data_IF_663764370426
#
_entry.id   IF_663764370426
#
_cell.length_a   1.000
_cell.length_b   1.000
_cell.length_c   1.000
_cell.angle_alpha   90.00
_cell.angle_beta   90.00
_cell.angle_gamma   90.00
#
_symmetry.space_group_name_H-M   'P 1'
#
loop_
_entity.id
_entity.type
_entity.pdbx_description
1 polymer ?
#
# COMPACT_ATOMS: atom_id res chain seq x y z
N UNK A 1 22.14 -17.22 -53.37
CA UNK A 1 21.23 -17.66 -52.10
C UNK A 1 21.70 -17.27 -50.91
N UNK A 2 21.23 -16.44 -50.80
CA UNK A 2 21.58 -15.36 -49.49
C UNK A 2 20.36 -15.94 -48.23
N UNK A 3 20.68 -16.77 -47.15
CA UNK A 3 20.18 -17.12 -46.36
C UNK A 3 20.06 -15.42 -45.35
N UNK A 4 18.53 -15.12 -45.12
CA UNK A 4 18.82 -14.01 -44.51
C UNK A 4 18.14 -14.50 -42.70
N UNK A 5 19.20 -14.30 -41.92
CA UNK A 5 19.03 -14.79 -40.42
C UNK A 5 17.92 -13.83 -39.86
N UNK A 6 16.86 -14.29 -39.52
CA UNK A 6 15.82 -13.38 -38.98
C UNK A 6 16.41 -13.54 -37.65
N UNK A 7 15.99 -12.29 -37.09
CA UNK A 7 16.81 -11.70 -35.99
C UNK A 7 15.37 -11.97 -34.82
N UNK A 8 15.45 -13.15 -34.09
CA UNK A 8 14.46 -13.13 -32.61
C UNK A 8 14.53 -12.06 -31.53
N UNK A 9 13.90 -11.38 -31.82
CA UNK A 9 14.17 -10.49 -30.66
C UNK A 9 13.06 -11.14 -29.53
N UNK A 10 14.21 -11.06 -28.22
CA UNK A 10 13.64 -11.70 -27.60
C UNK A 10 13.53 -10.55 -26.54
N UNK A 11 12.00 -11.02 -26.23
CA UNK A 11 11.47 -10.07 -25.57
C UNK A 11 11.94 -10.19 -24.08
N UNK A 12 12.54 -9.43 -23.22
CA UNK A 12 13.21 -9.47 -21.83
C UNK A 12 11.65 -10.42 -21.23
N UNK A 13 12.76 -11.68 -20.55
CA UNK A 13 11.87 -12.31 -19.67
C UNK A 13 11.57 -10.93 -18.56
N UNK A 14 10.76 -10.71 -17.92
CA UNK A 14 10.38 -10.28 -16.80
C UNK A 14 11.38 -10.81 -15.89
N UNK A 15 12.20 -10.02 -14.70
CA UNK A 15 12.99 -10.92 -13.68
C UNK A 15 11.68 -10.40 -12.62
N UNK A 16 12.07 -12.08 -11.51
CA UNK A 16 11.41 -11.92 -9.71
C UNK A 16 11.78 -10.26 -9.06
N UNK A 17 10.48 -9.96 -8.87
CA UNK A 17 10.60 -8.69 -7.99
C UNK A 17 10.07 -7.60 -9.38
N UNK A 18 10.26 -7.49 -10.51
CA UNK A 18 9.60 -6.88 -11.73
C UNK A 18 8.91 -7.19 -12.56
N UNK A 19 8.01 -8.50 -12.47
CA UNK A 19 6.87 -8.88 -13.13
C UNK A 19 5.92 -8.40 -12.31
N UNK A 20 4.59 -8.13 -12.79
CA UNK A 20 3.83 -7.90 -12.56
C UNK A 20 2.73 -9.17 -12.77
N UNK A 21 2.06 -10.12 -12.20
CA UNK A 21 1.64 -11.52 -12.22
C UNK A 21 -0.03 -11.31 -12.80
N UNK A 22 0.07 -11.73 -13.74
CA UNK A 22 -1.71 -11.62 -14.76
C UNK A 22 -2.82 -11.57 -13.62
N UNK A 23 -2.70 -12.61 -12.45
CA UNK A 23 -3.68 -12.14 -11.70
C UNK A 23 -3.55 -11.44 -10.59
N UNK A 24 -2.74 -10.52 -10.55
CA UNK A 24 -2.90 -9.14 -10.40
C UNK A 24 -3.75 -7.70 -10.73
N UNK A 25 -4.23 -8.23 -12.10
CA UNK A 25 -4.54 -7.63 -13.01
C UNK A 25 -6.42 -7.11 -13.17
N UNK A 26 -6.60 -5.94 -12.83
CA UNK A 26 -8.32 -5.62 -13.15
C UNK A 26 -8.63 -4.80 -13.53
N UNK A 27 -9.34 -4.28 -14.31
CA UNK A 27 -10.15 -3.65 -15.15
C UNK A 27 -10.96 -2.18 -14.17
N UNK A 28 -10.32 -1.02 -14.94
CA UNK A 28 -11.11 -0.09 -13.63
C UNK A 28 -12.54 -0.05 -13.53
N UNK A 29 -13.33 -0.61 -14.27
CA UNK A 29 -14.97 -0.99 -14.18
C UNK A 29 -15.30 -1.72 -13.36
N UNK A 30 -14.37 -2.66 -12.31
CA UNK A 30 -14.56 -3.51 -11.37
C UNK A 30 -14.94 -2.45 -10.12
N UNK A 31 -14.87 -1.25 -10.14
CA UNK A 31 -15.19 -0.39 -9.12
C UNK A 31 -16.47 0.30 -9.09
N UNK A 32 -17.12 0.43 -10.88
CA UNK A 32 -18.37 0.47 -10.84
C UNK A 32 -19.90 -0.38 -10.38
N UNK A 33 -19.49 -1.03 -9.29
CA UNK A 33 -20.50 -1.60 -8.86
C UNK A 33 -21.16 -0.62 -7.26
N UNK A 34 -21.99 -1.49 -6.80
CA UNK A 34 -22.25 -1.20 -4.97
C UNK A 34 -21.38 -1.20 -4.35
N UNK A 35 -21.16 -0.18 -3.34
CA UNK A 35 -20.21 -0.62 -2.47
C UNK A 35 -20.20 -1.45 -1.62
N UNK A 36 -18.96 -2.09 -1.31
CA UNK A 36 -19.33 -2.82 -0.31
C UNK A 36 -19.37 -2.98 1.12
N UNK A 37 -19.44 -1.48 1.40
CA UNK A 37 -20.44 -0.90 2.86
C UNK A 37 -20.20 0.77 2.55
N UNK A 38 -20.77 1.19 3.87
CA UNK A 38 -20.99 2.79 3.28
C UNK A 38 -20.67 3.04 5.06
N UNK A 39 -20.39 3.95 5.31
CA UNK A 39 -19.55 4.72 7.28
C UNK A 39 -19.59 6.29 6.79
N UNK A 40 -19.91 6.47 7.59
CA UNK A 40 -19.34 8.37 8.17
C UNK A 40 -18.10 8.42 8.18
N UNK A 41 -17.11 7.22 8.63
CA UNK A 41 -15.61 7.67 8.92
C UNK A 41 -15.00 6.19 8.72
N UNK A 42 -13.65 6.12 7.48
CA UNK A 42 -13.19 5.05 7.33
C UNK A 42 -11.85 5.32 7.88
N UNK A 43 -10.83 4.44 8.29
CA UNK A 43 -9.31 4.96 8.58
C UNK A 43 -8.69 3.19 7.41
N UNK A 44 -7.90 4.15 6.79
CA UNK A 44 -7.60 3.36 5.62
C UNK A 44 -5.75 3.10 5.99
N UNK A 45 -5.32 1.54 6.51
CA UNK A 45 -4.31 1.59 7.01
C UNK A 45 -3.33 0.73 6.24
N UNK A 46 -2.31 1.67 5.26
CA UNK A 46 -1.42 0.42 4.13
C UNK A 46 -0.06 0.60 4.49
N UNK A 47 0.42 -0.25 4.02
CA UNK A 47 1.66 -1.12 4.96
C UNK A 47 2.13 -0.69 5.95
N UNK A 48 1.89 -1.81 6.99
CA UNK A 48 2.36 -1.85 8.49
C UNK A 48 3.33 -2.38 8.64
N UNK A 49 3.76 -3.28 7.50
CA UNK A 49 5.21 -4.19 7.77
C UNK A 49 5.30 -4.79 8.63
N UNK A 50 4.02 -5.45 9.55
CA UNK A 50 4.42 -6.43 10.80
C UNK A 50 4.75 -5.47 12.07
N UNK A 51 4.58 -4.19 11.74
CA UNK A 51 5.31 -2.87 13.31
C UNK A 51 3.78 -3.05 14.26
N UNK A 52 3.82 -3.91 14.93
CA UNK A 52 3.06 -4.41 16.18
C UNK A 52 3.03 -3.20 17.29
N UNK A 53 3.51 -2.11 17.27
CA UNK A 53 4.10 -1.54 17.93
C UNK A 53 2.94 0.47 17.18
N UNK A 54 3.05 0.14 15.26
CA UNK A 54 2.27 1.09 15.05
C UNK A 54 0.59 0.37 14.82
N UNK A 55 0.35 -0.49 15.30
CA UNK A 55 -0.25 -1.33 15.35
C UNK A 55 -1.66 -0.87 16.81
N UNK A 56 -0.74 -1.18 17.62
CA UNK A 56 -1.11 -0.34 19.26
C UNK A 56 -1.88 1.00 18.86
N UNK A 57 -0.79 1.67 18.21
CA UNK A 57 -0.42 2.98 18.30
C UNK A 57 -2.00 3.68 17.18
N UNK A 58 -2.28 2.46 16.35
CA UNK A 58 -3.18 2.67 15.54
C UNK A 58 -4.71 2.74 16.08
N UNK A 59 -4.59 1.57 16.70
CA UNK A 59 -5.95 1.09 17.80
C UNK A 59 -6.38 1.97 18.79
N UNK A 60 -5.37 3.17 19.27
CA UNK A 60 -5.37 3.93 20.20
C UNK A 60 -5.72 5.33 19.34
N UNK A 61 -5.22 4.97 18.21
CA UNK A 61 -6.15 7.05 17.37
C UNK A 61 -7.52 6.19 17.05
N UNK A 62 -7.84 5.01 17.03
CA UNK A 62 -9.12 4.47 16.55
C UNK A 62 -10.28 4.37 17.72
N UNK A 63 -9.68 5.00 18.67
CA UNK A 63 -11.03 4.52 20.34
C UNK A 63 -11.07 6.53 20.25
N UNK A 64 -10.76 7.27 19.51
CA UNK A 64 -11.49 8.80 19.19
C UNK A 64 -12.77 9.00 18.47
N UNK A 65 -12.48 7.90 17.95
CA UNK A 65 -13.85 7.04 16.60
C UNK A 65 -14.38 6.00 16.47
N UNK A 66 -15.20 5.62 17.75
CA UNK A 66 -15.32 4.73 18.08
C UNK A 66 -16.42 3.40 16.94
N UNK A 67 -16.89 4.21 16.30
CA UNK A 67 -17.89 3.89 15.55
C UNK A 67 -17.03 3.82 14.07
N UNK A 68 -15.66 4.40 13.65
CA UNK A 68 -15.02 4.50 12.31
C UNK A 68 -14.70 3.00 11.77
N UNK A 69 -14.96 2.64 10.54
CA UNK A 69 -14.60 1.60 10.10
C UNK A 69 -13.14 1.24 9.61
N UNK A 70 -12.38 0.48 10.05
CA UNK A 70 -10.57 0.15 9.95
C UNK A 70 -11.02 -0.73 8.65
N UNK A 71 -9.77 -0.09 7.76
CA UNK A 71 -9.59 -1.24 6.39
C UNK A 71 -8.22 -1.18 6.53
N UNK A 72 -7.57 -2.35 6.53
CA UNK A 72 -6.20 -2.60 5.90
C UNK A 72 -6.03 -2.92 4.64
N UNK A 73 -5.18 -1.80 3.95
CA UNK A 73 -5.11 -2.06 2.24
C UNK A 73 -4.00 -2.72 1.81
N UNK A 74 -3.67 -3.79 2.39
CA UNK A 74 -2.36 -4.31 2.16
C UNK A 74 -1.06 -4.65 2.76
N UNK A 75 -0.28 -4.78 2.84
CA UNK A 75 1.14 -5.53 3.33
C UNK A 75 1.40 -5.07 4.64
N UNK A 76 -0.09 -5.61 5.39
CA UNK A 76 0.56 -5.68 6.85
C UNK A 76 1.32 -6.50 7.37
N UNK A 77 2.19 -7.45 6.35
CA UNK A 77 2.91 -8.70 6.69
C UNK A 77 3.87 -8.07 6.11
N UNK A 78 5.49 -8.11 6.54
CA UNK A 78 6.66 -7.88 5.62
C UNK A 78 8.14 -8.48 6.64
N UNK A 79 8.34 -8.04 7.48
CA UNK A 79 9.69 -8.16 8.73
C UNK A 79 8.89 -9.22 9.44
N UNK A 80 7.71 -9.87 9.96
CA UNK A 80 7.73 -10.80 10.74
C UNK A 80 7.62 -12.00 10.06
N UNK A 81 8.71 -12.11 9.70
CA UNK A 81 9.08 -13.64 9.28
C UNK A 81 9.24 -15.07 10.31
N UNK A 82 8.92 -14.55 11.67
CA UNK A 82 9.23 -15.58 12.88
C UNK A 82 7.61 -15.81 13.01
N UNK A 83 7.16 -17.13 13.28
CA UNK A 83 5.99 -18.00 13.24
C UNK A 83 5.27 -17.31 14.60
N UNK A 84 5.47 -16.93 15.50
CA UNK A 84 4.86 -15.61 16.81
C UNK A 84 4.68 -14.52 16.32
N UNK A 85 5.69 -14.13 16.00
CA UNK A 85 4.96 -12.31 15.23
C UNK A 85 4.33 -12.34 14.35
N UNK A 86 4.38 -13.08 13.31
CA UNK A 86 4.02 -13.39 11.95
C UNK A 86 2.00 -13.53 12.89
N UNK A 87 1.66 -14.44 13.50
CA UNK A 87 0.71 -14.89 14.65
C UNK A 87 -0.21 -13.61 14.89
N UNK A 88 1.05 -12.46 15.53
CA UNK A 88 0.61 -11.36 16.28
C UNK A 88 0.28 -10.55 15.15
N UNK A 89 0.69 -10.43 13.97
CA UNK A 89 0.44 -9.69 13.25
C UNK A 89 -1.32 -9.83 12.59
N UNK A 90 -1.13 -11.27 12.54
CA UNK A 90 -2.34 -11.85 12.15
C UNK A 90 -3.89 -11.44 12.81
N UNK A 91 -3.48 -11.86 14.38
CA UNK A 91 -4.51 -11.12 15.52
C UNK A 91 -4.97 -10.24 15.52
N UNK A 92 -3.93 -9.04 15.05
CA UNK A 92 -4.36 -7.88 15.55
C UNK A 92 -5.03 -7.08 14.40
N UNK A 93 -4.80 -7.79 12.96
CA UNK A 93 -5.72 -7.55 11.56
C UNK A 93 -6.68 -8.16 11.32
N UNK A 94 -7.29 -9.23 12.03
CA UNK A 94 -8.20 -9.73 11.74
C UNK A 94 -9.60 -9.58 12.39
N UNK A 95 -9.85 -8.73 13.32
CA UNK A 95 -11.08 -8.07 13.74
C UNK A 95 -11.42 -6.63 13.00
N UNK A 96 -11.04 -6.65 12.13
CA UNK A 96 -11.15 -5.45 10.52
C UNK A 96 -10.81 -5.45 9.24
N UNK A 97 -11.80 -5.26 8.62
CA UNK A 97 -11.66 -5.68 7.07
C UNK A 97 -10.45 -5.15 6.51
N UNK A 98 -10.22 -5.77 5.78
CA UNK A 98 -8.90 -6.00 4.83
C UNK A 98 -8.76 -6.94 3.78
N UNK A 99 -8.07 -6.25 3.10
CA UNK A 99 -7.31 -6.43 1.63
C UNK A 99 -6.06 -7.01 1.19
N UNK A 100 -5.86 -7.93 0.37
CA UNK A 100 -4.16 -8.18 0.15
C UNK A 100 -3.44 -7.34 -0.26
N UNK A 101 -2.48 -7.35 -0.39
CA UNK A 101 -0.96 -6.67 -1.13
C UNK A 101 -0.11 -7.53 -1.98
N UNK A 102 0.60 -6.95 -2.45
CA UNK A 102 1.83 -8.24 -3.19
C UNK A 102 2.00 -9.45 -1.96
N UNK A 103 2.56 -9.02 -0.83
CA UNK A 103 3.15 -9.68 0.31
C UNK A 103 1.90 -11.16 0.58
N UNK A 104 0.80 -10.40 1.22
CA UNK A 104 -0.02 -11.28 1.38
C UNK A 104 -0.39 -11.99 0.17
N UNK A 105 -0.19 -11.86 -0.96
CA UNK A 105 -0.63 -12.38 -2.18
C UNK A 105 0.49 -13.73 -2.38
N UNK A 106 1.53 -13.28 -2.36
CA UNK A 106 2.54 -13.74 -3.02
C UNK A 106 2.92 -14.92 -1.99
N UNK A 107 2.65 -15.01 -0.57
CA UNK A 107 3.16 -15.68 0.81
C UNK A 107 1.69 -17.00 0.87
N UNK A 108 0.64 -16.33 0.35
CA UNK A 108 -0.40 -17.36 0.02
C UNK A 108 -0.16 -18.24 -1.18
N UNK A 109 0.60 -18.12 -1.75
CA UNK A 109 1.01 -18.60 -3.11
C UNK A 109 0.82 -20.24 -2.74
N UNK A 110 0.47 -21.25 -3.40
CA UNK A 110 0.98 -22.51 -3.09
C UNK A 110 1.84 -23.10 -3.98
N UNK A 111 2.49 -22.51 -4.87
CA UNK A 111 3.32 -22.67 -5.63
C UNK A 111 4.49 -21.47 -5.37
N UNK A 112 5.86 -21.69 -6.20
CA UNK A 112 6.14 -20.26 -6.34
C UNK A 112 6.38 -20.19 -7.95
N UNK A 113 5.92 -18.84 -8.37
CA UNK A 113 5.61 -18.68 -10.21
C UNK A 113 6.47 -17.90 -10.58
N UNK A 114 7.90 -17.45 -9.79
CA UNK A 114 8.72 -16.36 -9.97
C UNK A 114 8.34 -14.99 -10.02
N UNK A 115 7.51 -14.70 -9.41
CA UNK A 115 7.42 -13.41 -8.80
C UNK A 115 8.16 -12.56 -7.96
N UNK A 116 9.09 -13.36 -7.40
CA UNK A 116 9.38 -13.10 -5.85
C UNK A 116 9.14 -11.98 -5.18
N UNK A 117 8.89 -10.83 -4.73
CA UNK A 117 8.45 -10.11 -3.78
C UNK A 117 6.86 -9.56 -4.84
N UNK A 118 6.60 -9.34 -5.76
CA UNK A 118 5.73 -9.24 -6.61
C UNK A 118 5.40 -7.97 -6.34
N UNK A 119 6.75 -7.27 -6.05
CA UNK A 119 6.77 -5.87 -6.11
C UNK A 119 6.05 -5.20 -7.62
N UNK A 120 6.06 -5.55 -8.86
CA UNK A 120 6.58 -5.20 -9.86
C UNK A 120 7.03 -3.62 -10.35
N UNK A 121 8.31 -3.91 -9.74
CA UNK A 121 9.10 -2.60 -9.17
C UNK A 121 9.52 -2.50 -11.02
N UNK A 122 9.18 -0.79 -10.95
CA UNK A 122 9.88 -0.10 -12.07
C UNK A 122 11.58 -0.07 -12.19
N UNK A 123 11.74 0.05 -13.61
CA UNK A 123 13.59 -0.04 -13.92
C UNK A 123 13.97 0.75 -13.23
N UNK A 124 13.58 2.23 -12.43
CA UNK A 124 13.82 3.13 -11.88
C UNK A 124 14.71 2.22 -10.49
N UNK A 125 14.12 1.08 -9.92
CA UNK A 125 14.45 0.59 -8.41
C UNK A 125 15.95 -0.01 -8.63
N UNK A 126 16.48 0.06 -7.86
CA UNK A 126 17.96 -0.28 -8.15
C UNK A 126 18.08 -2.17 -7.83
N UNK A 127 18.74 -2.57 -8.36
CA UNK A 127 18.93 -3.79 -8.74
C UNK A 127 18.80 -5.33 -7.17
N UNK A 128 20.11 -4.32 -6.16
CA UNK A 128 19.93 -5.09 -5.49
C UNK A 128 19.05 -4.27 -4.65
N UNK A 129 17.89 -3.87 -4.21
CA UNK A 129 16.76 -3.35 -3.44
C UNK A 129 15.92 -4.49 -3.85
N UNK A 130 16.06 -4.77 -5.40
CA UNK A 130 14.94 -5.94 -6.13
C UNK A 130 15.19 -6.85 -5.34
N UNK A 131 16.37 -7.52 -5.32
CA UNK A 131 17.02 -8.97 -5.00
C UNK A 131 17.11 -9.20 -3.19
N UNK A 132 17.18 -8.13 -2.66
CA UNK A 132 16.77 -7.85 -1.58
C UNK A 132 15.44 -8.05 -0.79
N UNK A 133 14.90 -7.32 -1.54
CA UNK A 133 12.97 -7.21 -1.19
C UNK A 133 12.28 -8.90 -1.62
N UNK A 134 13.29 -9.71 -2.87
CA UNK A 134 12.84 -11.17 -2.86
C UNK A 134 13.36 -11.98 -1.82
N UNK A 135 14.74 -12.03 -1.29
CA UNK A 135 14.60 -12.32 -0.19
C UNK A 135 14.08 -12.80 1.35
N UNK A 136 13.57 -11.00 1.50
CA UNK A 136 13.04 -11.09 2.77
C UNK A 136 11.36 -11.40 2.61
N UNK A 137 11.03 -11.67 1.57
CA UNK A 137 9.49 -12.19 1.24
C UNK A 137 9.66 -13.81 1.07
N UNK A 138 11.00 -14.30 0.62
CA UNK A 138 11.19 -15.70 0.68
C UNK A 138 11.43 -16.30 2.02
N UNK A 139 11.93 -15.71 2.96
CA UNK A 139 12.06 -15.63 4.58
C UNK A 139 10.66 -15.62 4.92
N UNK A 140 9.94 -14.41 4.75
CA UNK A 140 8.64 -14.66 5.16
C UNK A 140 7.65 -15.89 4.89
N UNK A 141 7.62 -16.20 3.47
CA UNK A 141 7.18 -17.20 3.13
C UNK A 141 7.59 -18.42 3.76
N UNK A 142 8.55 -18.90 3.99
CA UNK A 142 8.80 -19.88 4.42
C UNK A 142 8.21 -19.93 5.98
N UNK A 143 7.88 -18.96 6.63
CA UNK A 143 7.66 -18.82 7.61
C UNK A 143 6.38 -19.27 8.16
N UNK A 144 5.29 -18.69 6.86
CA UNK A 144 4.14 -18.23 6.94
C UNK A 144 3.31 -19.97 6.96
N UNK A 145 2.33 -19.78 8.01
CA UNK A 145 1.60 -20.86 8.40
C UNK A 145 0.53 -21.47 7.34
N UNK A 146 0.07 -22.60 6.77
CA UNK A 146 -0.39 -23.35 5.96
C UNK A 146 -2.44 -22.57 6.22
N UNK A 147 -2.40 -22.34 7.34
CA UNK A 147 -3.81 -21.95 7.89
C UNK A 147 -3.95 -20.74 7.39
N UNK A 148 -2.86 -19.82 7.21
CA UNK A 148 -3.02 -18.32 7.26
C UNK A 148 -3.20 -18.24 5.78
N UNK A 149 -1.94 -18.94 5.13
CA UNK A 149 -2.66 -18.81 3.66
C UNK A 149 -3.81 -18.91 3.01
N UNK A 150 -4.45 -19.76 3.58
CA UNK A 150 -6.21 -19.93 2.93
C UNK A 150 -6.64 -18.68 3.32
N UNK A 151 -7.00 -18.01 4.15
CA UNK A 151 -7.36 -16.85 4.80
C UNK A 151 -6.64 -15.50 4.16
N UNK A 152 -5.40 -15.49 3.65
CA UNK A 152 -4.85 -14.49 3.29
C UNK A 152 -5.36 -14.54 1.48
N UNK A 153 -4.76 -15.50 0.86
CA UNK A 153 -6.01 -15.66 -0.51
C UNK A 153 -7.48 -15.36 -0.41
N UNK A 154 -8.31 -15.26 0.75
CA UNK A 154 -9.00 -14.91 0.64
C UNK A 154 -9.69 -13.72 0.42
N UNK A 155 -8.44 -13.02 1.03
CA UNK A 155 -9.09 -11.47 0.78
C UNK A 155 -8.85 -11.08 -0.19
N UNK A 156 -9.99 -9.64 -0.89
CA UNK A 156 -10.04 -9.02 -2.27
C UNK A 156 -9.31 -7.88 -1.87
N UNK A 157 -8.92 -8.60 -3.95
CA UNK A 157 -7.87 -6.98 -4.27
C UNK A 157 -8.10 -5.73 -4.20
N UNK A 158 -9.47 -5.19 -3.35
CA UNK A 158 -9.90 -4.01 -3.71
C UNK A 158 -11.06 -4.15 -3.42
N UNK A 159 -11.35 -2.68 -2.69
CA UNK A 159 -12.88 -2.69 -2.03
C UNK A 159 -13.62 -1.04 -2.40
N UNK A 160 -14.68 -1.28 -2.32
CA UNK A 160 -15.63 0.06 -2.62
C UNK A 160 -15.83 0.80 -1.32
N UNK A 161 -16.16 1.26 -0.95
CA UNK A 161 -16.82 2.53 0.29
C UNK A 161 -17.37 3.57 -0.36
N UNK A 162 -18.62 3.98 0.48
CA UNK A 162 -19.40 4.75 0.49
C UNK A 162 -19.20 5.75 1.77
N UNK A 163 -18.65 7.50 1.36
CA UNK A 163 -18.50 8.04 2.79
C UNK A 163 -18.92 9.35 2.13
N UNK A 164 -20.25 9.79 3.15
CA UNK A 164 -20.98 10.84 2.81
C UNK A 164 -21.73 10.57 0.63
N UNK A 165 -21.30 11.86 -0.07
CA UNK A 165 -21.83 11.77 -1.01
C UNK A 165 -20.49 10.97 -2.26
N UNK A 166 -19.38 10.67 -1.43
CA UNK A 166 -18.29 10.22 -2.17
C UNK A 166 -18.15 8.67 -2.19
N UNK A 167 -17.45 8.16 -3.36
CA UNK A 167 -17.23 6.65 -3.82
C UNK A 167 -15.76 6.39 -3.38
N UNK A 168 -15.35 5.91 -2.77
CA UNK A 168 -14.02 5.64 -2.58
C UNK A 168 -13.94 4.18 -2.61
N UNK A 169 -12.60 4.49 -4.06
CA UNK A 169 -11.40 2.76 -4.03
C UNK A 169 -10.82 2.60 -3.27
N UNK A 170 -10.49 1.36 -2.40
CA UNK A 170 -9.41 1.31 -1.64
C UNK A 170 -8.80 0.18 -2.51
N UNK A 171 -7.71 0.65 -2.55
CA UNK A 171 -6.58 -0.51 -3.34
C UNK A 171 -5.23 -0.24 -2.28
N UNK A 172 -4.76 -1.75 -2.94
CA UNK A 172 -3.38 -1.26 -2.71
C UNK A 172 -2.20 -0.88 -3.30
N UNK A 173 -2.27 -1.30 -4.79
CA UNK A 173 -1.07 -0.42 -6.09
C UNK A 173 -2.44 0.26 -6.34
N UNK A 174 -2.38 0.37 -7.63
CA UNK A 174 -3.78 1.33 -8.39
C UNK A 174 -4.79 1.30 -9.07
N UNK A 175 -5.54 1.93 -9.87
CA UNK A 175 -6.87 1.18 -10.20
C UNK A 175 -6.89 0.11 -11.22
N UNK A 176 -5.52 -0.62 -11.61
CA UNK A 176 -5.88 -1.70 -12.65
C UNK A 176 -4.70 -2.42 -12.41
N UNK A 177 -3.99 -2.81 -11.23
CA UNK A 177 -3.04 -3.38 -10.72
C UNK A 177 -2.86 -3.16 -8.88
N UNK A 178 -2.91 -4.78 -8.68
CA UNK A 178 -2.72 -4.59 -7.13
C UNK A 178 -1.39 -4.21 -6.99
N UNK A 179 -0.74 -4.22 -6.98
CA UNK A 179 1.34 -3.91 -7.14
C UNK A 179 1.35 -2.49 -8.48
N UNK A 180 0.32 -2.17 -8.63
CA UNK A 180 0.61 -1.26 -9.82
C UNK A 180 1.41 0.23 -9.32
N UNK A 181 2.28 0.89 -10.00
CA UNK A 181 2.95 2.17 -9.61
C UNK A 181 2.56 3.82 -9.77
N UNK A 182 1.24 3.64 -10.71
CA UNK A 182 0.86 4.46 -11.22
C UNK A 182 -0.09 5.61 -10.02
N UNK A 183 -0.05 5.02 -9.13
CA UNK A 183 -0.74 6.51 -7.91
C UNK A 183 0.65 6.20 -7.33
N UNK A 184 1.71 5.99 -7.52
CA UNK A 184 3.37 6.85 -6.71
C UNK A 184 3.08 8.35 -7.46
N UNK A 185 3.62 9.18 -6.50
CA UNK A 185 3.54 11.05 -6.57
C UNK A 185 4.63 11.50 -7.85
N UNK A 186 5.49 10.44 -8.29
CA UNK A 186 6.34 10.62 -9.73
C UNK A 186 5.34 10.44 -10.84
N UNK A 187 4.41 9.31 -10.46
CA UNK A 187 3.54 9.61 -11.83
C UNK A 187 2.03 10.69 -12.00
N UNK A 188 1.90 10.85 -10.76
CA UNK A 188 0.83 11.27 -10.50
C UNK A 188 1.27 13.12 -10.61
N UNK A 189 2.29 13.62 -10.52
CA UNK A 189 3.01 14.73 -10.92
C UNK A 189 3.32 15.23 -12.27
N UNK A 190 3.53 13.94 -12.83
CA UNK A 190 3.54 13.91 -14.44
C UNK A 190 2.28 14.80 -15.18
N UNK A 191 1.98 15.58 -15.72
CA UNK A 191 0.94 15.94 -16.69
C UNK A 191 0.70 14.91 -17.59
N UNK A 192 1.81 14.35 -18.88
CA UNK A 192 1.10 12.80 -19.37
C UNK A 192 0.09 12.00 -18.77
N UNK A 193 0.45 12.08 -17.37
CA UNK A 193 -0.25 10.91 -16.52
C UNK A 193 -2.31 11.17 -17.09
N UNK A 194 -2.42 12.41 -16.99
CA UNK A 194 -3.63 13.19 -16.97
C UNK A 194 -4.94 12.15 -17.69
N UNK A 195 -4.76 11.59 -19.15
CA UNK A 195 -5.41 11.11 -20.26
C UNK A 195 -5.95 9.92 -19.59
N UNK A 196 -4.61 8.88 -18.94
CA UNK A 196 -4.82 7.87 -17.99
C UNK A 196 -5.88 8.06 -16.44
N UNK A 197 -5.74 9.08 -16.23
CA UNK A 197 -6.75 9.53 -14.85
C UNK A 197 -7.97 9.90 -14.97
N UNK A 198 -7.84 10.20 -16.32
CA UNK A 198 -9.38 10.82 -16.47
C UNK A 198 -10.04 9.42 -17.48
N UNK A 199 -9.43 8.38 -18.20
CA UNK A 199 -10.06 6.83 -18.35
C UNK A 199 -10.33 6.59 -17.28
N UNK A 200 -9.22 5.96 -16.26
CA UNK A 200 -9.74 5.60 -14.76
C UNK A 200 -10.85 6.28 -14.18
N UNK A 201 -10.81 7.29 -14.37
CA UNK A 201 -12.13 8.28 -13.42
C UNK A 201 -13.94 7.29 -13.84
N UNK A 202 -13.42 7.69 -15.34
CA UNK A 202 -15.25 7.30 -15.96
C UNK A 202 -15.38 6.12 -16.07
N UNK A 203 -14.31 5.07 -16.42
CA UNK A 203 -14.30 3.73 -16.41
C UNK A 203 -14.80 3.20 -14.54
N UNK A 204 -14.23 3.73 -13.65
CA UNK A 204 -14.48 3.12 -12.42
C UNK A 204 -15.55 4.01 -12.20
N UNK A 205 -16.27 5.23 -11.88
CA UNK A 205 -16.92 5.62 -11.28
C UNK A 205 -16.30 5.89 -9.74
N UNK A 206 -15.46 6.39 -9.52
CA UNK A 206 -15.07 6.18 -8.12
C UNK A 206 -14.40 8.03 -7.86
N UNK A 207 -14.88 8.40 -6.67
CA UNK A 207 -14.12 10.12 -6.55
C UNK A 207 -12.87 10.13 -5.63
N UNK A 208 -12.30 8.98 -5.11
CA UNK A 208 -11.11 8.78 -4.11
C UNK A 208 -10.75 7.66 -4.50
N UNK A 209 -9.10 7.39 -4.32
CA UNK A 209 -8.68 6.03 -4.64
C UNK A 209 -7.80 6.43 -3.23
N UNK A 210 -8.16 5.24 -2.50
CA UNK A 210 -6.92 5.13 -1.02
C UNK A 210 -6.00 4.25 -1.26
N UNK A 211 -4.47 4.31 -1.39
CA UNK A 211 -3.18 3.40 -1.86
C UNK A 211 -2.35 3.56 -1.48
N UNK A 212 -1.81 2.50 -0.93
CA UNK A 212 -0.07 2.62 -0.21
C UNK A 212 0.73 2.00 -1.33
N UNK A 213 1.07 0.80 -1.61
CA UNK A 213 2.18 0.43 -2.56
C UNK A 213 3.08 0.71 -2.42
N UNK A 214 3.29 2.32 -3.30
CA UNK A 214 4.73 2.65 -3.54
C UNK A 214 5.53 3.34 -2.69
N UNK A 215 5.09 2.75 -1.25
CA UNK A 215 5.35 3.66 0.01
C UNK A 215 6.14 5.32 -0.10
N UNK A 216 5.32 5.97 -0.83
CA UNK A 216 5.44 7.24 -1.06
C UNK A 216 4.21 8.12 -0.60
N UNK A 217 4.02 9.13 0.32
CA UNK A 217 3.06 9.89 0.90
C UNK A 217 2.71 10.66 -0.14
N UNK A 218 1.32 10.78 -0.53
CA UNK A 218 1.13 11.53 -1.72
C UNK A 218 -0.50 12.13 -1.34
N UNK A 219 -0.99 13.03 -1.57
CA UNK A 219 -2.18 13.80 -2.04
C UNK A 219 -2.73 14.42 -2.99
N UNK A 220 -2.99 14.02 -4.18
CA UNK A 220 -3.74 14.78 -4.97
C UNK A 220 -4.97 15.15 -5.79
N UNK A 221 -5.39 15.82 -5.90
CA UNK A 221 -6.73 16.50 -6.67
C UNK A 221 -7.01 17.09 -8.10
N UNK A 222 -7.39 16.05 -9.06
CA UNK A 222 -7.22 16.10 -10.48
C UNK A 222 -8.99 16.82 -10.99
N UNK A 223 -8.89 18.22 -10.97
CA UNK A 223 -9.71 18.51 -12.56
C UNK A 223 -10.10 17.82 -13.53
N UNK A 224 -10.87 16.74 -13.55
CA UNK A 224 -10.96 16.06 -14.96
C UNK A 224 -11.93 16.41 -16.10
N UNK A 225 -12.46 15.99 -17.26
CA UNK A 225 -13.21 15.77 -18.19
C UNK A 225 -14.41 14.94 -17.62
N UNK A 226 -15.47 15.38 -17.44
CA UNK A 226 -16.34 14.66 -16.61
C UNK A 226 -16.15 14.79 -14.82
N UNK A 227 -15.53 15.06 -14.42
CA UNK A 227 -15.79 14.96 -13.13
C UNK A 227 -14.16 15.70 -11.89
N UNK A 228 -14.09 14.84 -10.96
CA UNK A 228 -12.80 15.39 -10.06
C UNK A 228 -12.70 13.86 -9.49
N UNK A 229 -11.30 13.48 -9.89
CA UNK A 229 -10.79 12.68 -9.06
C UNK A 229 -9.95 12.69 -8.09
N UNK A 230 -9.83 12.25 -6.79
CA UNK A 230 -8.82 12.63 -5.89
C UNK A 230 -8.07 11.13 -5.96
N UNK A 231 -6.58 11.43 -5.42
CA UNK A 231 -5.75 9.91 -5.16
C UNK A 231 -5.42 10.58 -3.50
N UNK A 232 -4.95 9.47 -2.90
CA UNK A 232 -4.75 9.89 -1.76
C UNK A 232 -3.78 8.44 -1.15
N UNK A 233 -2.68 8.70 -1.61
CA UNK A 233 -0.94 7.20 -0.70
C UNK A 233 -0.96 7.66 0.38
N UNK A 234 -1.36 6.78 1.37
CA UNK A 234 -0.79 7.36 2.65
C UNK A 234 0.98 6.70 2.64
N UNK A 235 1.38 6.40 1.96
CA UNK A 235 2.97 5.63 2.15
C UNK A 235 2.95 3.87 2.91
N UNK A 236 3.46 4.24 3.96
CA UNK A 236 3.76 3.67 5.25
C UNK A 236 2.92 3.44 6.32
N UNK A 237 1.90 2.88 7.08
CA UNK A 237 1.49 2.92 8.31
C UNK A 237 2.63 2.73 9.50
N UNK A 238 3.77 1.36 9.32
CA UNK A 238 4.42 0.96 9.80
C UNK A 238 6.33 1.43 9.58
N UNK A 239 6.58 2.27 8.92
CA UNK A 239 7.04 3.18 8.72
C UNK A 239 7.45 4.71 8.52
N UNK A 240 8.47 5.01 8.95
CA UNK A 240 8.71 6.81 8.58
C UNK A 240 8.28 6.83 7.04
N UNK A 241 7.53 8.18 6.83
CA UNK A 241 7.74 8.39 5.28
C UNK A 241 8.20 10.20 5.23
N UNK A 242 8.46 10.64 6.28
CA UNK A 242 9.28 12.08 5.64
C UNK A 242 10.65 12.20 6.38
N UNK A 243 11.48 12.77 5.70
CA UNK A 243 13.06 12.97 6.38
C UNK A 243 12.63 13.19 7.62
N UNK A 244 13.66 12.73 8.67
CA UNK A 244 13.94 13.31 10.19
C UNK A 244 12.59 13.01 10.65
N UNK A 245 12.02 12.00 10.40
CA UNK A 245 10.65 11.34 11.27
C UNK A 245 10.56 10.03 11.25
N UNK A 246 9.69 9.19 12.56
CA UNK A 246 9.88 8.12 12.70
C UNK A 246 8.53 7.53 13.05
N UNK A 247 7.19 8.38 12.58
CA UNK A 247 6.31 7.75 12.82
C UNK A 247 5.53 7.66 11.33
N UNK A 248 4.74 6.62 11.18
CA UNK A 248 3.98 6.42 10.13
C UNK A 248 2.73 7.11 9.37
N UNK A 249 2.05 7.01 8.60
CA UNK A 249 1.25 7.94 8.40
C UNK A 249 0.02 6.78 7.63
N UNK A 250 -1.24 7.29 8.14
CA UNK A 250 -2.81 6.56 7.52
C UNK A 250 -3.72 7.23 6.87
N UNK A 251 -4.39 6.83 6.20
CA UNK A 251 -5.38 7.75 5.57
C UNK A 251 -6.82 8.11 6.47
N UNK A 252 -7.17 9.44 6.70
CA UNK A 252 -8.50 8.81 7.31
C UNK A 252 -10.07 10.01 6.11
N UNK A 253 -10.80 9.03 6.23
CA UNK A 253 -11.87 9.90 5.45
C UNK A 253 -13.09 9.65 5.93
N UNK A 254 -13.79 11.02 6.69
CA UNK A 254 -14.95 11.04 6.72
C UNK A 254 -15.80 12.20 6.52
N UNK A 255 -17.07 12.47 7.07
CA UNK A 255 -17.82 13.41 6.72
C UNK A 255 -17.49 14.27 8.06
N UNK A 256 -16.88 14.08 8.96
CA UNK A 256 -16.77 15.26 10.03
C UNK A 256 -14.96 15.77 10.11
N UNK A 257 -14.81 17.10 10.47
CA UNK A 257 -13.34 16.93 10.82
C UNK A 257 -12.74 16.14 11.84
N UNK A 258 -11.55 15.96 11.28
CA UNK A 258 -10.84 14.95 12.17
C UNK A 258 -10.50 15.43 13.85
N UNK A 259 -10.48 14.57 15.10
CA UNK A 259 -10.28 14.63 16.04
C UNK A 259 -8.56 14.72 16.63
N UNK A 260 -8.05 13.96 15.34
CA UNK A 260 -6.56 14.14 15.29
C UNK A 260 -5.46 15.32 14.67
N UNK A 261 -4.72 15.74 15.11
CA UNK A 261 -4.12 16.42 14.33
C UNK A 261 -3.84 16.24 12.90
N UNK A 262 -3.69 16.40 11.38
CA UNK A 262 -3.84 16.62 10.18
C UNK A 262 -2.50 16.71 9.95
N UNK A 263 -1.87 16.08 8.93
CA UNK A 263 -0.23 16.14 8.51
C UNK A 263 -0.68 17.41 7.39
N UNK A 264 -1.43 16.83 6.73
CA UNK A 264 -2.18 17.26 5.56
C UNK A 264 -3.42 16.96 5.35
N UNK A 265 -4.35 17.66 4.19
CA UNK A 265 -5.61 17.28 4.24
C UNK A 265 -5.91 18.31 3.03
N UNK A 266 -7.05 17.42 2.33
CA UNK A 266 -8.40 18.74 1.87
C UNK A 266 -10.04 17.96 2.06
N UNK A 267 -10.75 19.30 1.78
CA UNK A 267 -11.88 18.54 1.94
C UNK A 267 -12.97 19.02 0.27
N UNK A 268 -13.80 17.87 0.35
CA UNK A 268 -14.44 17.67 -0.98
C UNK A 268 -15.81 17.80 -0.40
N UNK A 269 -16.47 17.97 -1.21
CA UNK A 269 -18.18 17.93 -1.20
C UNK A 269 -18.49 17.79 0.73
N UNK A 270 -18.24 18.41 1.26
CA UNK A 270 -18.37 18.15 3.12
C UNK A 270 -17.41 16.71 3.35
N UNK A 271 -16.63 15.80 2.68
CA UNK A 271 -15.71 14.68 3.23
C UNK A 271 -14.25 15.43 3.35
N UNK A 272 -14.05 15.22 4.49
CA UNK A 272 -12.73 15.66 5.27
C UNK A 272 -11.95 14.24 4.77
N UNK A 273 -10.70 14.49 3.82
CA UNK A 273 -9.60 13.47 3.84
C UNK A 273 -8.39 13.89 3.98
N UNK A 274 -7.81 13.08 5.60
CA UNK A 274 -6.68 13.60 6.12
C UNK A 274 -5.78 12.59 5.81
N UNK A 275 -4.43 12.89 6.23
CA UNK A 275 -3.43 12.43 6.68
C UNK A 275 -2.82 12.40 7.79
N UNK A 276 -3.54 11.58 8.58
CA UNK A 276 -3.14 11.09 10.38
C UNK A 276 -2.10 10.17 10.55
N UNK A 277 -0.83 11.27 11.72
CA UNK A 277 0.19 10.60 11.73
C UNK A 277 0.12 9.63 12.77
N UNK A 278 0.83 8.25 12.36
CA UNK A 278 1.09 7.19 13.71
C UNK A 278 1.98 7.45 14.65
N UNK A 279 1.98 7.83 15.38
CA UNK A 279 3.37 7.69 16.29
C UNK A 279 3.10 6.47 17.49
N UNK A 280 3.88 5.42 17.56
CA UNK A 280 4.57 4.44 17.94
C UNK A 280 5.58 4.62 18.21
N UNK A 281 6.25 3.15 19.34
CA UNK A 281 6.82 3.17 20.11
C UNK A 281 7.69 2.97 18.87
N UNK A 282 9.02 3.31 18.37
CA UNK A 282 10.05 3.33 17.64
C UNK A 282 10.89 1.96 18.58
N UNK A 283 11.15 2.37 19.43
CA UNK A 283 12.65 1.73 20.62
C UNK A 283 11.84 -0.23 20.29
N UNK A 284 10.65 -0.19 20.85
CA UNK A 284 9.83 -1.55 20.90
C UNK A 284 9.88 -2.06 19.13
N UNK A 285 9.77 -1.04 18.21
CA UNK A 285 9.19 -2.14 17.09
C UNK A 285 11.09 -1.95 16.62
N UNK A 286 12.14 -1.43 16.87
CA UNK A 286 13.36 -1.83 16.15
C UNK A 286 13.84 -2.64 17.11
N UNK A 287 13.73 -2.82 18.51
CA UNK A 287 14.54 -4.16 19.17
C UNK A 287 14.13 -5.42 18.37
N UNK A 288 12.55 -5.84 18.30
CA UNK A 288 11.94 -6.51 17.57
C UNK A 288 12.60 -7.23 15.93
N UNK A 289 12.76 -5.73 15.44
CA UNK A 289 13.28 -5.94 13.97
C UNK A 289 14.43 -6.29 14.20
N UNK A 290 15.59 -5.79 14.83
CA UNK A 290 16.90 -6.09 14.84
C UNK A 290 17.22 -8.17 15.58
N UNK A 291 16.13 -8.11 16.44
CA UNK A 291 16.37 -9.22 16.62
C UNK A 291 16.46 -10.37 15.61
N UNK A 292 15.14 -10.34 14.57
CA UNK A 292 15.12 -11.10 13.22
C UNK A 292 15.95 -10.04 12.35
N UNK A 293 16.51 -9.12 12.05
CA UNK A 293 16.67 -8.68 10.99
C UNK A 293 18.13 -8.30 11.43
N UNK A 294 19.34 -8.36 11.79
CA UNK A 294 20.22 -7.94 12.39
C UNK A 294 21.49 -7.19 10.91
N UNK A 295 22.08 -6.82 11.09
CA UNK A 295 23.39 -5.97 10.21
C UNK A 295 23.73 -6.83 9.28
N UNK A 296 23.77 -6.66 8.36
CA UNK A 296 23.89 -7.17 7.08
C UNK A 296 22.94 -8.22 6.06
N UNK A 297 21.71 -8.02 7.09
CA UNK A 297 20.65 -9.09 6.42
C UNK A 297 19.75 -8.07 5.34
N UNK A 298 18.96 -8.88 4.84
CA UNK A 298 18.37 -7.73 3.65
C UNK A 298 17.71 -7.09 3.94
N UNK A 299 16.54 -7.10 5.32
CA UNK A 299 15.71 -6.31 5.69
C UNK A 299 16.30 -4.82 6.18
N UNK A 300 17.80 -5.43 7.14
CA UNK A 300 18.73 -4.21 7.62
C UNK A 300 18.90 -3.43 6.43
N UNK A 301 19.26 -4.19 5.86
CA UNK A 301 20.23 -3.14 4.14
C UNK A 301 19.02 -2.11 3.68
N UNK A 302 17.52 -2.92 3.42
CA UNK A 302 16.63 -1.92 2.53
C UNK A 302 16.30 -0.87 3.50
N UNK A 303 15.95 -1.36 4.67
CA UNK A 303 14.93 -0.40 4.94
C UNK A 303 15.65 -0.09 6.87
N UNK A 304 16.63 -0.31 7.52
CA UNK A 304 17.28 0.36 9.12
C UNK A 304 17.03 1.89 9.12
N UNK A 305 17.47 2.69 7.73
CA UNK A 305 17.65 4.14 7.56
C UNK A 305 16.37 4.40 7.39
N UNK A 306 15.48 3.53 6.85
CA UNK A 306 14.01 4.61 6.66
C UNK A 306 13.62 4.03 7.77
N UNK A 307 13.55 3.24 8.63
CA UNK A 307 12.77 3.18 9.91
C UNK A 307 13.23 3.96 10.84
N UNK A 308 14.39 4.65 11.11
CA UNK A 308 14.89 5.36 12.06
C UNK A 308 14.79 7.10 11.64
N UNK A 309 15.12 7.15 10.21
CA UNK A 309 15.20 8.54 9.64
C UNK A 309 14.01 8.63 8.41
N UNK A 310 13.64 7.97 7.97
CA UNK A 310 12.74 8.22 6.72
C UNK A 310 13.21 8.17 5.60
N UNK A 311 12.61 8.18 4.42
CA UNK A 311 13.30 8.04 2.97
C UNK A 311 13.75 8.93 2.38
N UNK A 312 13.62 10.46 2.64
CA UNK A 312 14.35 11.57 2.32
C UNK A 312 13.07 12.34 1.40
N UNK A 313 11.73 12.10 1.68
CA UNK A 313 10.46 12.93 0.71
C UNK A 313 10.33 13.93 2.21
N UNK A 314 9.85 14.76 2.09
CA UNK A 314 9.09 15.98 2.71
C UNK A 314 7.69 15.89 2.98
N UNK A 315 7.29 16.76 4.24
CA UNK A 315 5.06 17.13 4.42
C UNK A 315 5.10 17.77 3.12
N UNK A 316 5.59 18.82 2.65
CA UNK A 316 5.31 19.66 1.59
C UNK A 316 5.14 18.89 0.12
N UNK A 317 6.25 17.92 -0.06
CA UNK A 317 5.92 16.91 -1.72
C UNK A 317 4.84 16.19 -1.19
N UNK A 318 4.02 15.66 -0.53
CA UNK A 318 3.36 14.59 -0.11
C UNK A 318 1.37 15.59 0.22
N UNK A 319 1.85 17.07 0.39
CA UNK A 319 0.68 17.27 0.64
C UNK A 319 -0.14 17.94 -0.56
N UNK A 320 -1.08 18.41 -0.73
CA UNK A 320 -2.20 18.21 -1.85
C UNK A 320 -1.84 19.38 -2.71
N UNK A 321 -2.08 19.35 -3.81
CA UNK A 321 -1.59 19.98 -4.98
C UNK A 321 -2.37 20.48 -6.17
#
# INVERSE_FOLDING_TARGET
MSAGASARTSVPVATAGRMCPADYTYAPRAFARAPDFVADTIYVVGGLYGNLAALDAFERLATREPQATLVFNGDFHWFDAEPAWFAAVERGVAPFRALRGNVETEIARSADIGAGCGCAYPETVDEGAVERSNAILAALRAGTPRAARARLSALPMHLVAQVGPLRIGIVHGDAQALAGWRFDAVYLDNPAHRPWLASVHAAAQIDVFASTHTCTAALRDFALEGGRLTIVNNGAAGMANFDGTAFGVITRIATTPSPHPSLYGLVRNGVFIDAVAVDFDLDAFLDRFLARWPRGTPAHESYSRRIVAGPGATLAQAAPR
#
